data_IF_583204729808
#
_entry.id   IF_583204729808
#
_cell.length_a   1.000
_cell.length_b   1.000
_cell.length_c   1.000
_cell.angle_alpha   90.00
_cell.angle_beta   90.00
_cell.angle_gamma   90.00
#
_symmetry.space_group_name_H-M   'P 1'
#
loop_
_entity.id
_entity.type
_entity.pdbx_description
1 polymer ?
#
# COMPACT_ATOMS: atom_id res chain seq x y z
N UNK A 1 -29.46 8.50 -8.62
CA UNK A 1 -28.34 9.17 -9.12
C UNK A 1 -27.46 8.18 -8.53
N UNK A 2 -26.25 8.23 -9.33
CA UNK A 2 -24.95 6.86 -9.27
C UNK A 2 -23.40 7.39 -8.63
N UNK A 3 -23.18 6.70 -7.72
CA UNK A 3 -21.77 7.21 -7.44
C UNK A 3 -20.76 6.54 -7.77
N UNK A 4 -19.77 6.78 -8.79
CA UNK A 4 -18.63 5.34 -8.76
C UNK A 4 -17.48 6.63 -8.21
N UNK A 5 -16.64 5.42 -7.55
CA UNK A 5 -15.30 5.27 -6.58
C UNK A 5 -14.58 4.67 -6.99
N UNK A 6 -13.39 5.10 -8.03
CA UNK A 6 -12.55 4.44 -8.49
C UNK A 6 -11.21 4.87 -7.89
N UNK A 7 -10.59 3.55 -6.75
CA UNK A 7 -9.56 3.65 -5.69
C UNK A 7 -8.21 3.28 -6.73
N UNK A 8 -7.14 4.13 -6.63
CA UNK A 8 -6.10 4.05 -7.32
C UNK A 8 -5.82 3.99 -8.91
N UNK A 9 -6.75 4.87 -9.55
CA UNK A 9 -6.31 4.96 -11.10
C UNK A 9 -4.84 4.80 -11.47
N UNK A 10 -3.76 5.47 -10.76
CA UNK A 10 -2.60 5.29 -10.87
C UNK A 10 -1.49 4.17 -11.25
N UNK A 11 -2.35 3.32 -10.92
CA UNK A 11 -2.00 1.20 -11.12
C UNK A 11 -2.45 1.10 -12.76
N UNK A 12 -3.18 1.51 -12.87
CA UNK A 12 -4.43 1.10 -14.65
C UNK A 12 -3.50 1.75 -15.61
N UNK A 13 -2.95 0.73 -16.62
CA UNK A 13 -2.67 1.66 -17.89
C UNK A 13 -3.92 1.47 -19.02
N UNK A 14 -5.19 3.11 -19.24
CA UNK A 14 -6.00 3.36 -20.14
C UNK A 14 -5.98 3.85 -21.44
N UNK A 15 -4.32 3.64 -21.79
CA UNK A 15 -3.94 4.89 -22.47
C UNK A 15 -4.29 4.02 -24.27
N UNK A 16 -4.56 3.31 -24.16
CA UNK A 16 -5.18 2.46 -25.68
C UNK A 16 -6.84 2.11 -25.51
N UNK A 17 -7.49 2.79 -24.83
CA UNK A 17 -8.71 1.89 -25.28
C UNK A 17 -9.62 2.81 -25.10
N UNK A 18 -9.40 3.87 -25.36
CA UNK A 18 -10.41 5.21 -25.45
C UNK A 18 -11.33 5.10 -26.73
N UNK A 19 -10.61 4.24 -27.76
CA UNK A 19 -11.06 4.47 -29.39
C UNK A 19 -11.99 3.89 -29.45
N UNK A 20 -12.74 3.32 -28.68
CA UNK A 20 -14.33 2.16 -28.88
C UNK A 20 -15.31 3.31 -29.22
N UNK A 21 -15.67 3.65 -30.31
CA UNK A 21 -17.51 4.13 -30.16
C UNK A 21 -18.38 3.45 -30.49
N UNK A 22 -19.22 3.58 -30.04
CA UNK A 22 -20.62 3.02 -29.96
C UNK A 22 -20.83 2.05 -28.66
N UNK A 23 -20.45 2.24 -27.44
CA UNK A 23 -20.98 0.99 -26.53
C UNK A 23 -22.28 1.26 -25.99
N UNK A 24 -23.10 0.12 -25.74
CA UNK A 24 -24.05 0.11 -25.20
C UNK A 24 -24.00 -0.15 -23.94
N UNK A 25 -24.80 -0.21 -22.72
CA UNK A 25 -24.64 -0.53 -21.77
C UNK A 25 -24.80 -1.89 -21.62
N UNK A 26 -25.63 -2.69 -22.06
CA UNK A 26 -25.85 -4.06 -22.20
C UNK A 26 -24.71 -5.21 -22.92
N UNK A 27 -23.58 -4.27 -23.85
CA UNK A 27 -22.45 -5.21 -24.09
C UNK A 27 -21.31 -5.16 -23.02
N UNK A 28 -20.93 -6.58 -23.23
CA UNK A 28 -20.05 -6.97 -22.50
C UNK A 28 -18.79 -6.96 -22.92
N UNK A 29 -17.79 -5.61 -21.94
CA UNK A 29 -17.23 -4.98 -22.13
C UNK A 29 -16.01 -6.01 -21.01
N UNK A 30 -14.62 -5.74 -22.26
CA UNK A 30 -13.51 -5.89 -20.90
C UNK A 30 -13.54 -4.85 -19.85
N UNK A 31 -12.87 -5.28 -18.43
CA UNK A 31 -12.81 -4.20 -17.43
C UNK A 31 -12.24 -2.71 -17.70
N UNK A 32 -10.48 -3.09 -18.42
CA UNK A 32 -10.33 -1.97 -18.87
C UNK A 32 -11.05 -0.69 -20.28
N UNK A 33 -11.87 -1.62 -21.00
CA UNK A 33 -12.52 -0.67 -22.03
C UNK A 33 -13.68 0.03 -21.37
N UNK A 34 -14.58 -0.81 -20.05
CA UNK A 34 -15.38 -0.36 -19.41
C UNK A 34 -15.20 0.72 -18.74
N UNK A 35 -13.99 0.97 -18.12
CA UNK A 35 -13.08 1.91 -17.66
C UNK A 35 -12.94 2.87 -18.10
N UNK A 36 -11.77 3.09 -19.25
CA UNK A 36 -12.00 4.34 -20.53
C UNK A 36 -13.60 4.36 -20.73
N UNK A 37 -13.97 4.45 -21.05
CA UNK A 37 -16.03 4.52 -21.48
C UNK A 37 -16.44 5.37 -20.54
N UNK A 38 -16.16 4.81 -19.01
CA UNK A 38 -16.40 5.76 -18.13
C UNK A 38 -15.64 7.18 -17.90
N UNK A 39 -14.15 6.91 -17.79
CA UNK A 39 -13.49 7.97 -17.51
C UNK A 39 -13.69 9.15 -18.78
N UNK A 40 -14.10 8.30 -19.78
CA UNK A 40 -14.83 9.76 -21.12
C UNK A 40 -15.67 9.61 -21.06
N UNK A 41 -16.19 9.60 -20.03
CA UNK A 41 -18.01 10.26 -19.78
C UNK A 41 -18.83 9.28 -20.79
N UNK A 42 -18.81 8.21 -21.56
CA UNK A 42 -19.23 7.82 -22.75
C UNK A 42 -20.57 6.71 -21.74
N UNK A 43 -19.69 5.99 -20.98
CA UNK A 43 -20.98 5.54 -20.39
C UNK A 43 -21.05 5.97 -18.65
N UNK A 44 -22.65 6.03 -18.72
CA UNK A 44 -22.98 6.37 -17.55
C UNK A 44 -22.59 7.85 -17.11
N UNK A 45 -23.05 8.96 -18.54
CA UNK A 45 -22.60 10.22 -17.96
C UNK A 45 -22.78 11.03 -17.59
N UNK A 46 -24.72 10.80 -16.66
CA UNK A 46 -24.99 11.42 -15.38
C UNK A 46 -24.41 10.99 -13.75
N UNK A 47 -23.89 10.03 -13.85
CA UNK A 47 -22.90 9.32 -12.98
C UNK A 47 -22.31 10.14 -11.85
N UNK A 48 -21.96 10.61 -11.10
CA UNK A 48 -20.60 11.20 -10.26
C UNK A 48 -19.65 9.95 -9.79
N UNK A 49 -18.34 10.65 -10.58
CA UNK A 49 -17.28 9.93 -10.16
C UNK A 49 -15.91 10.50 -9.15
N UNK A 50 -15.69 9.45 -8.26
CA UNK A 50 -14.41 9.78 -7.68
C UNK A 50 -13.13 9.10 -7.60
N UNK A 51 -12.25 9.78 -8.01
CA UNK A 51 -10.93 8.66 -8.47
C UNK A 51 -10.14 9.90 -7.78
N UNK A 52 -9.66 8.69 -6.97
CA UNK A 52 -8.24 8.92 -5.74
C UNK A 52 -6.86 8.44 -7.18
N UNK A 53 -5.97 9.36 -7.31
CA UNK A 53 -4.67 9.04 -8.08
C UNK A 53 -3.65 9.57 -7.65
N UNK A 54 -2.32 8.66 -7.79
CA UNK A 54 -0.79 9.63 -7.80
C UNK A 54 -0.67 11.24 -8.50
N UNK A 55 -0.10 12.33 -7.79
CA UNK A 55 0.24 13.38 -9.00
C UNK A 55 0.60 12.65 -9.66
N UNK A 56 0.66 13.53 -10.64
CA UNK A 56 1.03 13.37 -12.18
C UNK A 56 0.33 12.32 -12.98
N UNK A 57 -0.84 11.87 -13.04
CA UNK A 57 -1.32 10.62 -13.65
C UNK A 57 -2.73 11.35 -13.89
N UNK A 58 -2.84 12.11 -13.35
CA UNK A 58 -4.39 13.37 -13.41
C UNK A 58 -4.83 13.90 -14.94
N UNK A 59 -3.77 14.27 -15.67
CA UNK A 59 -3.56 14.37 -16.66
C UNK A 59 -4.21 13.70 -17.74
N UNK A 60 -4.40 12.31 -17.61
CA UNK A 60 -5.24 11.31 -18.45
C UNK A 60 -6.87 11.34 -18.22
N UNK A 61 -7.20 12.08 -17.46
CA UNK A 61 -8.73 12.64 -17.50
C UNK A 61 -9.14 13.98 -18.00
N UNK A 62 -9.68 13.69 -18.67
CA UNK A 62 -9.79 14.70 -19.74
C UNK A 62 -11.12 15.62 -19.29
N UNK A 63 -11.62 15.29 -18.36
CA UNK A 63 -12.77 15.99 -18.14
C UNK A 63 -12.99 15.88 -16.48
N UNK A 64 -12.58 16.90 -15.11
CA UNK A 64 -12.47 16.94 -14.09
C UNK A 64 -13.53 18.10 -13.27
N UNK A 65 -14.31 18.06 -12.85
CA UNK A 65 -15.27 19.22 -12.17
C UNK A 65 -14.65 20.12 -11.18
N UNK A 66 -14.04 19.23 -10.27
CA UNK A 66 -12.94 19.41 -9.08
C UNK A 66 -11.90 19.04 -8.98
N UNK A 67 -10.71 18.90 -8.06
CA UNK A 67 -9.69 18.10 -7.54
C UNK A 67 -9.60 18.68 -6.56
N UNK A 68 -8.73 17.71 -5.60
CA UNK A 68 -7.87 18.30 -4.52
C UNK A 68 -6.98 17.12 -4.05
N UNK A 69 -6.06 17.88 -3.44
CA UNK A 69 -5.03 17.06 -2.49
C UNK A 69 -5.30 16.47 -1.67
N UNK A 70 -5.21 15.47 -0.87
CA UNK A 70 -4.36 14.99 -0.22
C UNK A 70 -3.34 15.33 0.62
N UNK A 71 -2.97 15.77 1.71
CA UNK A 71 -2.21 16.60 1.78
C UNK A 71 -1.04 15.42 3.01
N UNK A 72 -2.00 15.03 4.07
CA UNK A 72 -1.59 14.07 5.28
C UNK A 72 -2.17 14.88 6.26
N UNK A 73 -1.24 14.62 7.46
CA UNK A 73 -1.78 15.05 9.01
C UNK A 73 -1.24 16.16 9.22
N UNK A 74 -1.98 17.10 9.98
CA UNK A 74 -1.40 18.25 10.80
C UNK A 74 -1.04 17.91 11.57
N UNK A 75 -0.34 18.63 12.55
CA UNK A 75 0.64 18.54 14.27
C UNK A 75 -1.33 17.99 14.98
N UNK A 76 -2.21 18.28 14.80
CA UNK A 76 -3.77 18.51 15.55
C UNK A 76 -3.62 16.65 15.09
N UNK A 77 -3.84 16.54 13.61
CA UNK A 77 -4.15 15.56 12.98
C UNK A 77 -3.23 13.88 13.82
N UNK A 78 -1.97 14.44 13.44
CA UNK A 78 -1.18 13.78 15.09
C UNK A 78 -1.23 12.95 15.72
N UNK A 79 -1.80 14.38 16.79
CA UNK A 79 -2.16 14.32 18.12
C UNK A 79 -3.27 13.09 18.65
N UNK A 80 -4.65 13.80 17.40
CA UNK A 80 -5.48 12.53 16.85
C UNK A 80 -4.94 11.27 17.17
N UNK A 81 -4.48 10.86 16.04
CA UNK A 81 -3.94 9.55 15.58
C UNK A 81 -3.49 9.05 16.42
N UNK A 82 -2.42 9.45 17.12
CA UNK A 82 -1.50 8.88 18.66
C UNK A 82 -2.42 8.47 19.76
N UNK A 83 -3.54 9.48 19.81
CA UNK A 83 -4.58 9.01 21.21
C UNK A 83 -5.31 7.94 20.73
N UNK A 84 -5.96 7.95 19.19
CA UNK A 84 -6.58 6.77 18.84
C UNK A 84 -6.06 5.15 18.80
N UNK A 85 -4.76 5.53 18.44
CA UNK A 85 -3.92 4.04 18.62
C UNK A 85 -3.79 3.64 19.69
N UNK A 86 -3.17 4.57 20.84
CA UNK A 86 -3.20 3.95 22.23
C UNK A 86 -4.25 3.80 22.89
N UNK A 87 -5.31 4.18 22.43
CA UNK A 87 -6.47 4.57 23.27
C UNK A 87 -6.48 5.31 24.39
N UNK A 88 -5.22 5.88 24.43
CA UNK A 88 -5.08 7.17 26.10
C UNK A 88 -4.50 8.31 25.57
N UNK A 89 -4.74 9.55 25.94
CA UNK A 89 -4.10 10.87 25.84
C UNK A 89 -2.47 11.26 26.37
N UNK A 90 -2.55 10.12 27.78
CA UNK A 90 -1.43 10.26 28.51
C UNK A 90 0.14 9.86 27.80
N UNK A 91 -0.44 7.67 27.11
CA UNK A 91 -0.02 7.45 26.29
C UNK A 91 0.58 8.38 24.78
N UNK A 92 -0.22 8.62 24.12
CA UNK A 92 -0.06 9.51 23.11
C UNK A 92 0.94 10.79 23.38
N UNK A 93 0.74 11.14 24.47
CA UNK A 93 1.73 12.52 24.79
C UNK A 93 3.12 11.99 25.13
N UNK A 94 2.67 10.79 26.21
CA UNK A 94 4.21 10.39 25.96
C UNK A 94 5.24 9.53 24.84
N UNK A 95 4.46 9.02 23.74
CA UNK A 95 4.97 8.82 22.34
C UNK A 95 5.59 10.02 21.72
N UNK A 96 4.57 11.41 21.79
CA UNK A 96 5.12 12.13 20.69
C UNK A 96 6.37 12.92 21.68
N UNK A 97 6.10 13.22 23.12
CA UNK A 97 7.63 13.57 23.70
C UNK A 97 8.44 12.88 23.37
N UNK A 98 8.52 11.21 23.27
CA UNK A 98 9.70 10.38 22.93
C UNK A 98 10.23 10.67 21.74
N UNK A 99 9.36 11.50 20.55
CA UNK A 99 9.74 11.91 19.43
C UNK A 99 10.44 13.12 19.17
N UNK A 100 9.86 13.89 20.14
CA UNK A 100 10.80 15.24 20.48
C UNK A 100 12.18 15.44 19.87
N UNK A 101 13.13 14.45 20.50
CA UNK A 101 14.52 14.46 20.18
C UNK A 101 14.42 14.60 19.07
N UNK A 102 13.71 13.76 17.96
CA UNK A 102 14.42 13.84 16.63
C UNK A 102 12.91 13.96 15.49
N UNK A 103 13.14 15.95 15.12
CA UNK A 103 12.59 16.58 14.60
C UNK A 103 11.87 15.94 13.21
N UNK A 104 13.07 15.12 12.35
CA UNK A 104 12.84 14.56 11.25
C UNK A 104 11.56 13.41 11.17
N UNK A 105 11.36 12.68 12.48
CA UNK A 105 10.73 11.56 12.50
C UNK A 105 9.08 12.03 13.05
N UNK A 106 9.56 13.14 13.84
CA UNK A 106 8.00 13.87 13.64
C UNK A 106 7.51 14.64 12.78
N UNK A 107 8.41 15.02 11.74
CA UNK A 107 8.13 15.51 10.47
C UNK A 107 7.22 14.69 9.67
N UNK A 108 8.01 13.55 9.39
CA UNK A 108 7.62 12.46 8.78
C UNK A 108 6.13 11.93 9.05
N UNK A 109 5.87 11.59 10.09
CA UNK A 109 4.44 11.90 10.92
C UNK A 109 3.18 12.75 10.35
N UNK A 110 3.45 13.64 9.39
CA UNK A 110 3.12 14.23 8.31
C UNK A 110 2.08 13.09 7.39
N UNK A 111 2.90 12.23 7.33
CA UNK A 111 1.92 10.86 5.99
C UNK A 111 1.71 9.96 6.93
N UNK A 112 0.40 9.42 7.04
CA UNK A 112 -0.35 8.99 7.99
C UNK A 112 -0.14 7.22 7.97
N UNK A 113 0.62 6.72 7.05
CA UNK A 113 1.10 5.62 7.30
C UNK A 113 2.43 5.58 8.29
N UNK A 114 3.58 6.80 7.86
CA UNK A 114 4.33 6.97 8.68
C UNK A 114 3.98 7.09 10.29
N UNK A 115 2.59 7.76 10.61
CA UNK A 115 2.25 8.03 12.15
C UNK A 115 2.21 6.22 12.45
N UNK A 116 1.07 5.25 11.50
CA UNK A 116 1.16 3.88 11.77
C UNK A 116 2.48 3.36 12.34
N UNK A 117 3.26 3.59 11.61
CA UNK A 117 4.73 2.83 11.60
C UNK A 117 5.69 3.29 13.06
N UNK A 118 5.51 4.77 13.36
CA UNK A 118 6.31 4.90 14.16
C UNK A 118 5.68 4.31 15.45
N UNK A 119 3.93 4.82 15.63
CA UNK A 119 3.37 4.06 16.97
C UNK A 119 3.50 2.80 17.31
N UNK A 120 3.34 2.01 15.99
CA UNK A 120 3.59 0.42 15.87
C UNK A 120 5.27 0.13 16.46
N UNK A 121 6.11 0.55 15.87
CA UNK A 121 7.47 0.67 16.32
C UNK A 121 8.02 1.01 18.33
N UNK A 122 7.22 1.92 18.55
CA UNK A 122 6.72 2.58 19.51
C UNK A 122 6.32 1.73 20.97
N UNK A 123 5.20 0.75 20.49
CA UNK A 123 4.32 -0.43 20.87
C UNK A 123 5.35 -1.24 21.77
N UNK A 124 6.16 -1.95 20.89
CA UNK A 124 7.39 -2.81 20.27
C UNK A 124 8.21 -3.09 21.17
N UNK A 125 8.84 -1.76 21.15
CA UNK A 125 10.04 -1.04 22.05
C UNK A 125 10.21 -0.85 23.25
N UNK A 126 8.69 -0.79 24.35
CA UNK A 126 8.06 -0.37 25.49
C UNK A 126 8.63 1.75 25.60
N UNK A 127 8.33 2.11 24.06
CA UNK A 127 8.58 3.71 24.13
C UNK A 127 10.22 3.77 24.27
N UNK A 128 11.35 2.72 23.84
CA UNK A 128 12.41 3.48 23.43
C UNK A 128 12.52 3.50 22.06
N UNK A 129 12.62 5.11 21.61
CA UNK A 129 13.29 5.54 20.42
C UNK A 129 14.73 5.34 20.17
N UNK A 130 14.91 4.41 18.93
CA UNK A 130 16.19 4.84 17.97
C UNK A 130 16.19 5.80 16.96
N UNK A 131 17.20 6.66 16.79
CA UNK A 131 17.01 7.44 15.36
C UNK A 131 16.57 6.78 14.60
N UNK A 132 15.29 6.99 13.94
CA UNK A 132 14.60 6.67 12.80
C UNK A 132 14.86 8.14 11.86
N UNK A 133 16.23 8.48 11.04
CA UNK A 133 16.58 9.08 10.64
C UNK A 133 16.18 9.02 9.07
N UNK A 134 15.32 8.09 8.87
CA UNK A 134 14.98 7.79 7.15
C UNK A 134 13.52 7.20 6.84
N UNK A 135 12.69 7.70 5.70
CA UNK A 135 12.07 6.67 5.85
C UNK A 135 11.55 5.38 5.65
N UNK A 136 12.87 4.93 4.89
CA UNK A 136 13.86 3.66 4.92
C UNK A 136 13.90 2.68 6.10
N UNK A 137 14.62 3.66 6.83
CA UNK A 137 15.31 2.80 8.15
C UNK A 137 13.43 2.76 8.71
N UNK A 138 12.79 3.80 9.26
CA UNK A 138 11.15 3.72 9.55
C UNK A 138 10.86 2.20 9.08
N UNK A 139 10.63 2.13 7.37
CA UNK A 139 10.08 0.86 7.23
C UNK A 139 10.53 -0.33 7.60
N UNK A 140 11.93 -0.62 7.43
CA UNK A 140 12.96 -1.68 7.65
C UNK A 140 12.88 -1.73 9.09
N UNK A 141 12.96 -0.64 9.79
CA UNK A 141 12.65 -0.94 11.68
C UNK A 141 11.40 -1.77 11.77
N UNK A 142 10.33 -1.32 11.24
CA UNK A 142 8.93 -1.90 11.32
C UNK A 142 9.03 -3.28 10.59
N UNK A 143 9.58 -3.61 9.56
CA UNK A 143 9.90 -5.18 9.20
C UNK A 143 10.00 -6.00 10.09
N UNK A 144 11.80 -5.40 10.76
CA UNK A 144 12.38 -6.09 11.68
C UNK A 144 11.20 -6.39 12.73
N UNK A 145 10.41 -5.49 13.13
CA UNK A 145 9.86 -5.52 14.46
C UNK A 145 8.44 -6.45 13.82
N UNK A 146 7.75 -6.40 12.97
CA UNK A 146 7.35 -7.55 12.58
C UNK A 146 7.28 -8.58 12.54
N UNK A 147 8.92 -8.85 12.34
CA UNK A 147 9.26 -10.30 12.47
C UNK A 147 9.51 -10.57 13.72
N UNK A 148 10.16 -9.43 14.44
CA UNK A 148 10.53 -9.49 15.96
C UNK A 148 9.17 -9.96 16.98
N UNK A 149 8.16 -9.84 16.43
CA UNK A 149 6.43 -10.48 17.40
C UNK A 149 5.79 -11.49 16.98
N UNK A 150 5.97 -11.79 15.99
CA UNK A 150 5.53 -12.85 15.13
C UNK A 150 6.70 -13.63 14.30
N UNK A 151 7.67 -14.52 14.87
CA UNK A 151 8.90 -14.97 13.62
C UNK A 151 8.28 -15.70 12.84
N UNK A 152 8.23 -14.95 11.67
CA UNK A 152 7.78 -16.28 10.37
C UNK A 152 9.35 -16.21 10.31
N UNK A 153 9.48 -17.77 10.52
CA UNK A 153 10.59 -18.72 9.99
C UNK A 153 11.48 -18.10 8.66
N UNK A 154 12.79 -17.99 8.84
CA UNK A 154 13.68 -17.27 7.62
C UNK A 154 13.30 -17.56 6.63
N UNK A 155 12.69 -19.31 6.17
CA UNK A 155 12.63 -19.20 5.16
C UNK A 155 11.00 -18.29 4.65
N UNK A 156 10.04 -18.11 5.68
CA UNK A 156 8.93 -17.47 5.39
C UNK A 156 9.10 -16.23 4.53
N UNK A 157 9.64 -15.41 5.27
CA UNK A 157 10.19 -14.27 4.89
C UNK A 157 10.79 -13.96 3.65
N UNK A 158 11.83 -15.09 3.82
CA UNK A 158 12.00 -15.10 2.24
C UNK A 158 11.38 -14.99 1.12
N UNK A 159 10.34 -15.91 1.17
CA UNK A 159 9.32 -16.29 0.25
C UNK A 159 8.32 -15.73 0.43
N UNK A 160 8.03 -14.38 1.15
CA UNK A 160 7.22 -12.99 0.98
C UNK A 160 8.33 -12.36 0.59
N UNK A 161 9.46 -12.27 0.69
CA UNK A 161 9.93 -11.46 -0.33
C UNK A 161 10.71 -11.37 -1.80
N UNK A 162 10.56 -13.29 -2.15
CA UNK A 162 10.17 -13.27 -3.49
C UNK A 162 9.14 -12.93 -4.09
N UNK A 163 8.00 -13.43 -3.48
CA UNK A 163 6.79 -12.76 -3.50
C UNK A 163 5.90 -11.44 -4.22
N UNK A 164 7.07 -10.77 -3.02
CA UNK A 164 6.99 -8.74 -3.34
C UNK A 164 8.12 -8.73 -4.88
N UNK A 165 8.82 -9.60 -5.28
CA UNK A 165 9.75 -9.28 -5.77
C UNK A 165 9.08 -9.58 -7.71
N UNK A 166 8.49 -10.60 -7.21
CA UNK A 166 7.46 -11.00 -8.61
C UNK A 166 6.84 -9.84 -8.74
N UNK A 167 5.53 -9.74 -7.39
CA UNK A 167 5.02 -8.64 -8.14
C UNK A 167 5.07 -7.65 -8.17
N UNK A 168 6.31 -6.61 -8.27
CA UNK A 168 6.56 -5.20 -8.44
C UNK A 168 7.35 -5.71 -9.98
N UNK A 169 8.08 -7.25 -10.10
CA UNK A 169 8.47 -6.96 -11.47
C UNK A 169 6.86 -7.49 -12.97
N UNK A 170 6.17 -7.85 -12.34
CA UNK A 170 4.86 -8.02 -12.94
C UNK A 170 3.79 -6.91 -12.98
N UNK A 171 3.97 -5.98 -12.03
CA UNK A 171 3.45 -4.98 -11.41
C UNK A 171 2.04 -5.40 -11.41
N UNK A 172 1.61 -6.37 -10.79
CA UNK A 172 0.74 -7.02 -9.66
C UNK A 172 1.21 -7.32 -8.54
N UNK A 173 -0.53 -6.87 -7.92
CA UNK A 173 -0.51 -5.91 -6.77
C UNK A 173 -1.44 -7.14 -5.59
N UNK A 174 -2.32 -7.85 -6.58
CA UNK A 174 -3.32 -9.14 -5.87
C UNK A 174 -2.64 -10.49 -6.37
N UNK A 175 -2.36 -11.29 -5.48
CA UNK A 175 -1.97 -12.69 -5.62
C UNK A 175 -3.10 -13.47 -5.34
N UNK A 176 -3.39 -14.89 -6.47
CA UNK A 176 -4.35 -15.89 -5.68
C UNK A 176 -3.72 -16.91 -4.94
N UNK A 177 -4.65 -17.96 -4.76
CA UNK A 177 -3.60 -18.85 -3.81
C UNK A 177 -2.36 -19.71 -5.19
N UNK A 178 -2.38 -19.78 -6.15
CA UNK A 178 -1.72 -20.35 -7.09
C UNK A 178 -0.07 -19.49 -6.72
N UNK A 179 -0.32 -17.73 -6.60
CA UNK A 179 0.99 -17.34 -6.68
C UNK A 179 1.56 -17.53 -5.14
N UNK A 180 0.76 -17.79 -4.49
CA UNK A 180 1.10 -18.20 -2.89
C UNK A 180 1.95 -19.71 -2.99
N UNK A 181 1.18 -20.79 -3.32
CA UNK A 181 1.61 -21.84 -3.10
C UNK A 181 2.89 -22.31 -4.39
N UNK A 182 3.14 -21.34 -5.21
CA UNK A 182 4.64 -21.36 -6.20
C UNK A 182 5.23 -20.31 -5.43
N UNK A 183 5.34 -19.32 -4.68
CA UNK A 183 6.46 -18.93 -3.65
C UNK A 183 6.03 -19.30 -2.34
N UNK A 184 5.75 -20.16 -2.39
CA UNK A 184 5.78 -21.10 -0.76
C UNK A 184 5.43 -20.33 0.28
N UNK A 185 4.59 -19.38 0.25
CA UNK A 185 4.39 -18.53 0.88
C UNK A 185 2.66 -19.35 1.88
N UNK A 186 2.54 -19.53 3.33
CA UNK A 186 1.92 -20.10 3.71
C UNK A 186 1.07 -19.10 4.51
N UNK A 187 -0.72 -18.94 3.96
CA UNK A 187 -1.51 -18.28 3.83
C UNK A 187 -1.52 -17.57 5.33
N UNK A 188 -1.88 -18.72 6.31
CA UNK A 188 -2.08 -18.05 7.91
C UNK A 188 -0.69 -17.10 8.52
N UNK A 189 0.37 -17.83 7.84
CA UNK A 189 1.53 -16.94 8.83
C UNK A 189 1.76 -15.62 8.09
N UNK A 190 1.39 -15.40 6.79
CA UNK A 190 1.14 -14.22 5.77
C UNK A 190 0.50 -13.26 6.56
N UNK A 191 -0.68 -14.06 6.52
CA UNK A 191 -1.95 -13.09 6.56
C UNK A 191 -1.91 -12.26 8.35
N UNK A 192 -1.30 -12.46 8.72
CA UNK A 192 -1.22 -12.65 10.21
C UNK A 192 -0.63 -10.75 10.38
N UNK A 193 0.50 -11.07 9.56
CA UNK A 193 1.28 -9.57 9.70
C UNK A 193 1.73 -8.64 8.47
N UNK A 194 1.86 -9.25 7.04
CA UNK A 194 1.90 -8.58 5.78
C UNK A 194 1.15 -8.79 4.53
N UNK A 195 -0.13 -9.36 4.75
CA UNK A 195 -0.78 -9.67 3.41
C UNK A 195 -2.17 -9.16 4.00
N UNK A 196 -3.26 -8.79 3.46
CA UNK A 196 -4.52 -8.58 3.79
C UNK A 196 -5.57 -9.75 2.58
N UNK A 197 -6.10 -10.78 3.20
CA UNK A 197 -6.73 -11.59 2.71
C UNK A 197 -8.37 -10.79 2.09
N UNK A 198 -8.62 -10.82 0.78
CA UNK A 198 -10.08 -10.25 0.38
C UNK A 198 -10.48 -11.16 -0.06
N UNK A 199 -12.03 -11.11 -0.20
CA UNK A 199 -13.02 -12.46 -0.78
C UNK A 199 -13.56 -11.37 -1.94
N UNK A 200 -13.37 -11.07 -3.11
CA UNK A 200 -13.86 -10.44 -4.00
C UNK A 200 -15.17 -11.68 -4.27
N UNK A 201 -16.50 -11.28 -4.28
CA UNK A 201 -17.59 -11.38 -4.41
C UNK A 201 -17.44 -11.84 -6.41
N UNK A 202 -16.62 -12.03 -6.85
CA UNK A 202 -16.68 -12.72 -7.64
C UNK A 202 -17.38 -14.38 -7.89
N UNK A 203 -17.90 -14.35 -9.25
CA UNK A 203 -18.39 -15.94 -9.56
C UNK A 203 -17.55 -16.68 -8.80
N UNK A 204 -16.42 -16.76 -8.69
CA UNK A 204 -15.73 -18.07 -8.50
C UNK A 204 -15.27 -18.22 -7.22
N UNK A 205 -15.56 -17.04 -6.02
CA UNK A 205 -15.20 -17.01 -4.51
C UNK A 205 -13.96 -17.50 -4.36
N UNK A 206 -12.96 -17.07 -4.78
CA UNK A 206 -11.57 -17.35 -4.50
C UNK A 206 -10.57 -16.42 -3.97
N UNK A 207 -10.36 -16.28 -3.14
CA UNK A 207 -9.66 -15.63 -1.29
C UNK A 207 -8.38 -14.71 -2.54
N UNK A 208 -8.23 -13.65 -2.43
CA UNK A 208 -7.34 -13.11 -3.12
C UNK A 208 -6.25 -12.46 -1.98
N UNK A 209 -5.32 -11.79 -2.18
CA UNK A 209 -4.10 -11.67 -1.24
C UNK A 209 -3.67 -10.35 -1.63
N UNK A 210 -3.27 -9.49 -1.21
CA UNK A 210 -2.18 -8.28 -1.49
C UNK A 210 -1.81 -7.76 -0.56
N UNK A 211 -0.69 -7.12 -0.39
CA UNK A 211 0.06 -6.50 0.63
C UNK A 211 -0.71 -5.69 1.27
N UNK A 212 -0.69 -5.94 2.57
CA UNK A 212 -1.08 -4.44 3.71
C UNK A 212 -0.96 -3.03 2.95
N UNK A 213 -0.30 -2.59 2.18
CA UNK A 213 0.35 -1.76 1.59
C UNK A 213 1.01 -1.61 0.54
N UNK A 214 1.07 -0.90 -0.30
CA UNK A 214 2.00 -1.47 -1.88
C UNK A 214 3.24 -0.51 -1.26
N UNK A 215 3.81 0.20 -0.45
CA UNK A 215 4.91 0.47 0.08
C UNK A 215 5.33 -0.48 0.79
N UNK A 216 5.09 -2.04 1.33
CA UNK A 216 5.51 -2.83 1.96
C UNK A 216 6.20 -4.03 0.98
N UNK A 217 4.91 -4.00 -0.12
CA UNK A 217 5.77 -5.05 -1.61
C UNK A 217 7.08 -4.21 -2.07
N UNK A 218 7.30 -2.85 -2.25
CA UNK A 218 8.07 -2.48 -2.79
C UNK A 218 9.33 -2.49 -1.90
N UNK A 219 9.58 -2.10 -0.50
CA UNK A 219 10.02 -2.70 0.43
C UNK A 219 10.80 -3.72 0.72
N UNK A 220 10.00 -4.71 0.55
CA UNK A 220 10.24 -6.11 0.27
C UNK A 220 10.93 -6.57 -0.77
N UNK A 221 10.83 -6.19 -2.20
CA UNK A 221 11.21 -6.35 -3.25
C UNK A 221 12.74 -5.62 -3.18
N UNK A 222 12.92 -4.40 -2.84
CA UNK A 222 14.23 -3.92 -2.88
C UNK A 222 14.97 -4.47 -1.91
N UNK A 223 14.56 -4.80 -0.40
CA UNK A 223 15.46 -5.64 -0.06
C UNK A 223 16.09 -7.13 -0.28
N UNK A 224 15.29 -7.84 -1.58
CA UNK A 224 15.59 -8.56 -2.11
C UNK A 224 16.81 -7.97 -3.55
N UNK A 225 17.10 -6.95 -3.90
CA UNK A 225 18.18 -6.44 -4.87
C UNK A 225 19.02 -6.15 -3.81
N UNK A 226 19.25 -5.86 -2.43
CA UNK A 226 20.38 -4.68 -1.74
C UNK A 226 21.35 -6.57 -1.64
N UNK A 227 20.46 -7.80 -1.25
CA UNK A 227 20.86 -9.35 -0.87
C UNK A 227 21.99 -9.69 -2.18
N UNK A 228 21.44 -9.41 -3.14
CA UNK A 228 21.84 -10.07 -4.07
C UNK A 228 23.58 -9.38 -5.11
N UNK A 229 23.45 -8.36 -4.42
CA UNK A 229 24.67 -7.29 -4.56
C UNK A 229 26.17 -8.04 -3.66
N UNK A 230 25.84 -8.18 -2.46
CA UNK A 230 26.69 -8.68 -1.41
C UNK A 230 27.17 -10.48 -2.57
N UNK A 231 26.83 -10.76 -3.15
CA UNK A 231 27.35 -11.41 -2.99
C UNK A 231 28.36 -11.62 -4.87
N UNK A 232 28.28 -10.69 -4.98
CA UNK A 232 29.04 -10.65 -6.45
C UNK A 232 30.45 -10.01 -6.44
N UNK A 233 30.50 -9.26 -5.35
CA UNK A 233 31.99 -8.66 -4.78
C UNK A 233 33.52 -9.55 -4.59
N UNK A 234 33.23 -10.87 -4.01
CA UNK A 234 34.16 -11.43 -3.60
C UNK A 234 34.95 -12.59 -4.53
N UNK A 235 35.14 -12.04 -5.50
CA UNK A 235 36.18 -13.00 -6.22
C UNK A 235 36.52 -12.26 -7.07
N UNK A 236 37.63 -11.21 -6.68
CA UNK A 236 38.86 -10.92 -7.44
C UNK A 236 40.16 -10.94 -6.47
#
# INVERSE_FOLDING_TARGET
KVLIILDGLADVDVSDEQTCQGVSLDSKLPPLALLGQLLARRLLPEASLLITTRPGVLSRTKSTDRHTTILGFSEEGQRQYFSKFFGSECLAAMALDCLRCDEDLITMCFIPLACLLVCRSLELRNGSVQRLETTTRLLTSLYLCLLGNNPLDSDQAQNLVTLALHGVKQKKVIFDELDLKTHEVHPTAATRCFLNKTQFNSVQNRPAYSFAHLAFQEVFAAACCVGATSTEDTVK
#
